data_IF_730892728237
#
_entry.id   IF_730892728237
#
_cell.length_a   1.000
_cell.length_b   1.000
_cell.length_c   1.000
_cell.angle_alpha   90.00
_cell.angle_beta   90.00
_cell.angle_gamma   90.00
#
_symmetry.space_group_name_H-M   'P 1'
#
loop_
_entity.id
_entity.type
_entity.pdbx_description
1 polymer ?
#
# COMPACT_ATOMS: atom_id res chain seq x y z
N UNK A 1 -8.54 46.70 -5.75
CA UNK A 1 -9.82 45.86 -5.89
C UNK A 1 -9.21 44.98 -7.04
N UNK A 2 -8.32 43.97 -6.55
CA UNK A 2 -7.86 42.77 -7.59
C UNK A 2 -9.46 42.49 -8.34
N UNK A 3 -8.87 42.43 -9.63
CA UNK A 3 -9.85 41.55 -10.72
C UNK A 3 -9.78 40.15 -10.58
N UNK A 4 -10.55 39.53 -9.75
CA UNK A 4 -10.33 37.94 -9.78
C UNK A 4 -10.89 37.97 -11.40
N UNK A 5 -10.10 36.86 -12.32
CA UNK A 5 -10.59 36.61 -13.37
C UNK A 5 -11.96 35.11 -12.99
N UNK A 6 -12.79 35.56 -13.83
CA UNK A 6 -13.82 34.41 -14.14
C UNK A 6 -13.47 33.41 -13.91
N UNK A 7 -12.32 32.67 -14.44
CA UNK A 7 -11.32 31.86 -14.20
C UNK A 7 -11.24 31.07 -12.87
N UNK A 8 -10.79 32.32 -12.28
CA UNK A 8 -9.91 31.99 -11.36
C UNK A 8 -10.71 31.40 -9.82
N UNK A 9 -12.01 32.25 -9.95
CA UNK A 9 -13.52 32.25 -9.17
C UNK A 9 -13.69 30.75 -9.58
N UNK A 10 -14.32 29.81 -10.73
CA UNK A 10 -14.44 28.90 -11.25
C UNK A 10 -13.59 27.41 -11.10
N UNK A 11 -12.65 27.84 -10.71
CA UNK A 11 -11.46 27.02 -10.56
C UNK A 11 -11.59 27.11 -9.05
N UNK A 12 -11.50 27.70 -8.20
CA UNK A 12 -10.71 27.49 -6.67
C UNK A 12 -12.05 27.59 -6.15
N UNK A 13 -13.36 28.17 -6.41
CA UNK A 13 -14.80 28.29 -5.50
C UNK A 13 -15.71 27.23 -6.13
N UNK A 14 -15.29 26.62 -7.20
CA UNK A 14 -16.43 25.70 -7.84
C UNK A 14 -15.88 24.33 -7.92
N UNK A 15 -14.99 24.29 -9.00
CA UNK A 15 -14.35 22.82 -8.94
C UNK A 15 -13.89 22.52 -8.03
N UNK A 16 -12.68 23.44 -7.35
CA UNK A 16 -12.23 22.64 -6.26
C UNK A 16 -13.00 21.72 -5.41
N UNK A 17 -14.20 22.07 -5.04
CA UNK A 17 -14.92 21.70 -4.28
C UNK A 17 -15.68 20.38 -4.89
N UNK A 18 -15.48 20.25 -5.75
CA UNK A 18 -16.22 18.75 -6.83
C UNK A 18 -15.74 17.21 -6.49
N UNK A 19 -16.57 16.38 -6.35
CA UNK A 19 -16.10 15.28 -6.30
C UNK A 19 -15.01 14.73 -7.30
N UNK A 20 -14.08 13.40 -7.44
CA UNK A 20 -13.11 13.38 -8.53
C UNK A 20 -13.70 13.09 -9.71
N UNK A 21 -14.54 11.97 -9.21
CA UNK A 21 -15.77 11.46 -10.54
C UNK A 21 -16.55 12.66 -11.28
N UNK A 22 -17.20 13.65 -10.79
CA UNK A 22 -17.67 15.07 -11.30
C UNK A 22 -16.23 15.59 -12.36
N UNK A 23 -15.16 15.95 -11.52
CA UNK A 23 -13.68 16.58 -12.21
C UNK A 23 -13.59 16.04 -13.52
N UNK A 24 -13.93 14.20 -13.11
CA UNK A 24 -12.95 13.42 -14.39
C UNK A 24 -14.15 13.40 -16.02
N UNK A 25 -15.15 13.87 -15.62
CA UNK A 25 -16.60 14.37 -16.32
C UNK A 25 -16.81 15.65 -17.03
N UNK A 26 -16.02 16.86 -15.84
CA UNK A 26 -15.74 18.23 -16.80
C UNK A 26 -14.62 18.17 -16.69
N UNK A 27 -13.63 17.51 -17.29
CA UNK A 27 -12.61 17.34 -18.73
C UNK A 27 -13.56 17.32 -20.21
N UNK A 28 -14.52 16.99 -20.04
CA UNK A 28 -15.45 17.21 -21.61
C UNK A 28 -16.05 18.51 -21.75
N UNK A 29 -16.17 19.16 -21.02
CA UNK A 29 -16.87 20.55 -21.10
C UNK A 29 -16.15 21.28 -21.72
N UNK A 30 -15.41 21.21 -21.76
CA UNK A 30 -14.01 22.43 -22.80
C UNK A 30 -12.79 22.35 -22.78
N UNK A 31 -12.36 22.82 -23.42
CA UNK A 31 -10.59 22.19 -23.65
C UNK A 31 -9.78 23.05 -22.48
N UNK A 32 -10.19 24.46 -22.42
CA UNK A 32 -10.25 25.21 -21.19
C UNK A 32 -10.09 24.48 -19.44
N UNK A 33 -11.66 24.20 -19.49
CA UNK A 33 -11.76 23.74 -18.29
C UNK A 33 -10.87 22.01 -17.70
N UNK A 34 -10.68 21.29 -19.01
CA UNK A 34 -10.12 19.93 -19.17
C UNK A 34 -8.36 20.61 -18.66
N UNK A 35 -7.70 21.65 -19.27
CA UNK A 35 -6.58 22.56 -19.03
C UNK A 35 -6.26 23.11 -17.03
N UNK A 36 -7.11 23.41 -17.29
CA UNK A 36 -7.62 23.52 -15.39
C UNK A 36 -7.81 22.37 -14.59
N UNK A 37 -8.29 21.23 -14.80
CA UNK A 37 -8.45 20.66 -14.40
C UNK A 37 -6.90 19.65 -14.13
N UNK A 38 -6.62 19.48 -15.01
CA UNK A 38 -5.32 18.51 -15.74
C UNK A 38 -4.04 19.92 -15.11
N UNK A 39 -3.96 20.83 -14.65
CA UNK A 39 -2.79 21.68 -14.11
C UNK A 39 -2.67 21.39 -12.62
N UNK A 40 -1.14 20.83 -12.28
CA UNK A 40 -0.46 20.28 -11.62
C UNK A 40 -0.93 21.29 -10.29
N UNK A 41 -0.82 22.34 -10.74
CA UNK A 41 -1.83 23.23 -9.29
C UNK A 41 -2.85 23.04 -8.57
N UNK A 42 -3.95 22.99 -9.65
CA UNK A 42 -5.21 22.09 -9.16
C UNK A 42 -5.34 21.19 -8.90
N UNK A 43 -4.09 19.96 -9.27
CA UNK A 43 -4.41 18.41 -8.34
C UNK A 43 -3.74 18.53 -7.30
N UNK A 44 -2.78 19.33 -7.27
CA UNK A 44 -1.94 19.47 -5.96
C UNK A 44 -3.42 20.61 -4.65
N UNK A 45 -3.75 21.05 -4.81
CA UNK A 45 -4.85 21.94 -4.34
C UNK A 45 -5.73 20.94 -3.86
N UNK A 46 -6.31 20.16 -4.95
CA UNK A 46 -7.65 19.50 -4.74
C UNK A 46 -7.37 18.07 -3.64
N UNK A 47 -6.00 17.58 -3.81
CA UNK A 47 -5.10 16.48 -3.34
C UNK A 47 -5.22 16.55 -1.43
N UNK A 48 -4.88 18.07 -1.02
CA UNK A 48 -5.50 18.41 0.43
C UNK A 48 -6.26 18.77 0.62
N UNK A 49 -7.54 18.99 0.00
CA UNK A 49 -8.98 18.75 -0.25
C UNK A 49 -9.47 17.52 0.71
N UNK A 50 -10.34 18.34 1.86
CA UNK A 50 -11.02 17.23 2.95
C UNK A 50 -12.36 15.98 2.47
N UNK A 51 -12.31 16.62 1.16
CA UNK A 51 -13.42 15.80 0.68
C UNK A 51 -14.13 14.61 0.50
N UNK A 52 -12.11 13.97 -0.14
CA UNK A 52 -12.59 12.50 -0.28
C UNK A 52 -12.89 11.37 0.76
N UNK A 53 -13.93 10.95 0.82
CA UNK A 53 -14.12 9.93 1.52
C UNK A 53 -13.24 8.59 1.32
N UNK A 54 -12.46 8.12 2.49
CA UNK A 54 -11.60 7.01 2.03
C UNK A 54 -12.85 5.67 1.63
N UNK A 55 -11.89 4.79 0.62
CA UNK A 55 -13.06 3.81 0.18
C UNK A 55 -12.09 2.35 0.53
N UNK A 56 -12.16 1.10 0.34
CA UNK A 56 -11.37 0.03 0.23
C UNK A 56 -11.36 -0.13 -1.19
N UNK A 57 -9.96 -0.47 -1.54
CA UNK A 57 -9.78 -0.70 -2.99
C UNK A 57 -9.62 -2.59 -2.70
N UNK A 58 -9.94 -3.31 -3.32
CA UNK A 58 -9.86 -5.11 -3.38
C UNK A 58 -9.29 -5.03 -4.69
N UNK A 59 -8.29 -6.02 -4.87
CA UNK A 59 -7.95 -6.30 -5.95
C UNK A 59 -7.54 -7.65 -6.22
N UNK A 60 -7.97 -8.14 -7.73
CA UNK A 60 -8.00 -9.79 -7.67
C UNK A 60 -7.80 -9.81 -9.26
N UNK A 61 -7.52 -10.93 -9.79
CA UNK A 61 -7.50 -11.54 -11.23
C UNK A 61 -8.46 -11.85 -11.29
N UNK A 62 -9.38 -11.63 -13.21
CA UNK A 62 -9.91 -12.06 -13.80
C UNK A 62 -9.96 -13.19 -14.80
N UNK A 63 -9.42 -12.80 -15.35
CA UNK A 63 -9.14 -13.36 -16.95
C UNK A 63 -7.06 -13.37 -17.23
N UNK A 64 -6.84 -14.52 -17.45
CA UNK A 64 -5.33 -15.03 -18.41
C UNK A 64 -5.63 -15.75 -19.66
N UNK A 65 -5.51 -14.71 -20.78
CA UNK A 65 -5.67 -15.13 -22.02
C UNK A 65 -3.88 -14.94 -22.07
N UNK A 66 -3.75 -15.89 -23.24
CA UNK A 66 -1.80 -16.37 -23.40
C UNK A 66 -1.38 -14.88 -23.07
N UNK A 67 -1.65 -14.11 -23.97
CA UNK A 67 -1.45 -12.25 -23.94
C UNK A 67 -1.33 -11.45 -23.28
N UNK A 68 -2.44 -11.85 -22.02
CA UNK A 68 -2.82 -10.00 -21.35
C UNK A 68 -3.41 -11.06 -20.11
N UNK A 69 -2.55 -9.76 -18.84
CA UNK A 69 -3.35 -9.85 -17.68
C UNK A 69 -4.13 -9.17 -17.21
N UNK A 70 -5.20 -9.43 -16.79
CA UNK A 70 -6.96 -8.23 -16.38
C UNK A 70 -6.22 -8.49 -14.93
N UNK A 71 -6.16 -7.57 -14.40
CA UNK A 71 -6.31 -6.48 -13.05
C UNK A 71 -7.90 -6.28 -12.62
N UNK A 72 -8.69 -6.79 -11.63
CA UNK A 72 -9.23 -6.36 -11.46
C UNK A 72 -9.69 -5.68 -10.00
N UNK A 73 -9.89 -4.30 -10.32
CA UNK A 73 -10.02 -3.16 -9.03
C UNK A 73 -11.16 -3.36 -8.46
N UNK A 74 -11.80 -3.14 -7.20
CA UNK A 74 -13.15 -3.51 -6.83
C UNK A 74 -12.89 -2.00 -5.42
N UNK A 75 -13.83 -1.16 -5.77
CA UNK A 75 -13.81 0.14 -4.88
C UNK A 75 -15.24 -0.22 -3.98
N UNK A 76 -14.97 0.06 -2.58
CA UNK A 76 -15.99 -0.40 -1.61
C UNK A 76 -16.46 1.07 -0.92
N UNK A 77 -17.34 1.78 -1.03
CA UNK A 77 -17.55 2.73 -0.02
C UNK A 77 -19.26 2.86 0.62
N UNK A 78 -18.98 3.45 1.62
CA UNK A 78 -20.05 3.59 2.66
C UNK A 78 -20.53 4.86 2.35
N UNK A 79 -22.02 5.46 2.19
CA UNK A 79 -22.59 6.40 1.36
C UNK A 79 -23.27 6.71 3.20
N UNK A 80 -22.63 8.14 3.00
CA UNK A 80 -23.37 9.16 4.67
C UNK A 80 -24.49 9.32 4.53
N UNK A 81 -25.51 8.72 3.18
CA UNK A 81 -26.94 9.17 3.52
C UNK A 81 -27.65 8.73 4.58
N UNK A 82 -27.53 9.30 5.41
CA UNK A 82 -28.76 9.72 6.82
C UNK A 82 -29.58 8.85 7.24
N UNK A 83 -29.40 7.35 6.50
CA UNK A 83 -31.14 6.63 7.02
C UNK A 83 -30.20 5.28 7.55
N UNK A 84 -31.06 4.67 8.17
CA UNK A 84 -31.18 3.17 8.68
C UNK A 84 -30.33 1.99 7.57
N UNK A 85 -30.76 2.58 6.44
CA UNK A 85 -30.22 1.61 5.44
C UNK A 85 -28.75 1.78 4.79
N UNK A 86 -27.63 1.16 4.95
CA UNK A 86 -26.49 1.49 4.57
C UNK A 86 -26.18 0.50 3.57
N UNK A 87 -26.77 1.00 2.09
CA UNK A 87 -25.97 0.82 1.36
C UNK A 87 -24.29 0.70 0.77
N UNK A 88 -24.12 -0.61 0.38
CA UNK A 88 -22.46 -0.23 -0.25
C UNK A 88 -22.29 -0.64 -1.64
N UNK A 89 -21.85 0.68 -1.49
CA UNK A 89 -21.68 0.88 -3.32
C UNK A 89 -20.36 0.89 -3.57
N UNK A 90 -20.52 -0.65 -4.64
CA UNK A 90 -19.47 -1.13 -5.38
C UNK A 90 -19.15 -0.63 -6.77
N UNK A 91 -17.96 -0.22 -6.90
CA UNK A 91 -17.97 0.34 -8.51
C UNK A 91 -16.23 -0.71 -8.68
N UNK A 92 -16.65 -1.81 -9.77
CA UNK A 92 -15.46 -2.51 -10.04
C UNK A 92 -15.14 -1.79 -11.27
N UNK A 93 -14.09 -1.78 -11.89
CA UNK A 93 -12.96 -1.22 -12.75
C UNK A 93 -11.74 -2.53 -13.47
N UNK A 94 -11.48 -2.84 -14.70
CA UNK A 94 -10.80 -3.60 -15.66
C UNK A 94 -9.78 -2.53 -15.85
N UNK A 95 -8.31 -3.84 -15.95
CA UNK A 95 -7.41 -2.61 -16.22
C UNK A 95 -6.39 -4.02 -16.74
N UNK A 96 -6.55 -4.22 -18.63
CA UNK A 96 -5.96 -4.58 -19.29
C UNK A 96 -4.53 -4.77 -19.35
N UNK A 97 -3.22 -5.60 -19.35
CA UNK A 97 -1.98 -4.93 -19.50
C UNK A 97 -1.48 -6.23 -20.12
N UNK A 98 -1.17 -5.83 -20.96
CA UNK A 98 -0.60 -6.31 -22.47
C UNK A 98 0.77 -7.14 -22.12
N UNK A 99 1.29 -8.61 -22.34
CA UNK A 99 2.68 -9.19 -21.44
C UNK A 99 3.28 -9.84 -22.40
N UNK A 100 4.33 -10.54 -22.60
CA UNK A 100 4.92 -11.20 -23.48
C UNK A 100 4.06 -12.99 -23.44
N UNK A 101 4.26 -13.68 -24.39
CA UNK A 101 3.84 -15.18 -24.17
C UNK A 101 3.96 -15.71 -23.17
N UNK A 102 3.24 -15.96 -22.26
CA UNK A 102 3.77 -17.37 -21.62
C UNK A 102 2.80 -18.56 -21.81
N UNK A 103 3.65 -19.65 -22.07
CA UNK A 103 2.94 -20.63 -22.48
C UNK A 103 2.75 -21.49 -21.28
N UNK A 104 1.96 -21.95 -20.58
CA UNK A 104 1.18 -23.00 -19.43
C UNK A 104 0.76 -22.24 -18.36
N UNK A 105 0.19 -23.08 -17.45
CA UNK A 105 -0.91 -23.02 -16.48
C UNK A 105 0.22 -22.00 -15.23
N UNK A 106 0.11 -20.55 -14.94
CA UNK A 106 1.14 -19.72 -13.91
C UNK A 106 0.16 -19.02 -12.86
N UNK A 107 0.52 -19.85 -11.60
CA UNK A 107 -0.01 -19.25 -10.68
C UNK A 107 0.47 -17.93 -10.35
N UNK A 108 -0.55 -17.24 -9.79
CA UNK A 108 -0.33 -15.87 -10.03
C UNK A 108 -1.03 -15.16 -8.75
N UNK A 109 -0.58 -14.37 -8.36
CA UNK A 109 -0.67 -14.08 -7.14
C UNK A 109 -0.78 -12.38 -7.39
N UNK A 110 -1.79 -11.61 -7.27
CA UNK A 110 -2.13 -10.21 -7.03
C UNK A 110 -1.90 -9.61 -5.71
N UNK A 111 -1.43 -9.00 -5.36
CA UNK A 111 -0.96 -8.25 -4.21
C UNK A 111 -0.94 -6.71 -3.98
N UNK A 112 -2.18 -6.19 -3.69
CA UNK A 112 -2.02 -4.48 -3.46
C UNK A 112 -1.44 -4.79 -2.35
N UNK A 113 -0.15 -3.62 -2.84
CA UNK A 113 0.92 -2.68 -1.88
C UNK A 113 0.21 -2.11 -0.44
N UNK A 114 -0.44 -0.60 -1.55
CA UNK A 114 -1.11 0.16 -0.74
C UNK A 114 -1.59 0.90 -1.78
N UNK A 115 -1.73 2.47 -1.08
CA UNK A 115 -2.71 3.45 -1.83
C UNK A 115 -1.51 4.60 -1.03
N UNK A 116 -1.16 5.69 -1.68
CA UNK A 116 -0.48 6.74 -1.88
C UNK A 116 -1.50 7.77 -2.21
N UNK A 117 -1.78 8.50 -1.86
CA UNK A 117 -2.61 9.91 -2.76
C UNK A 117 -3.72 9.67 -3.83
N UNK A 118 -4.37 8.59 -3.89
CA UNK A 118 -5.09 7.68 -4.68
C UNK A 118 -4.49 7.38 -5.77
N UNK A 119 -3.07 7.09 -5.82
CA UNK A 119 -2.31 6.15 -6.53
C UNK A 119 -2.72 4.47 -5.88
N UNK A 120 -2.65 3.25 -6.34
CA UNK A 120 -2.59 2.26 -6.25
C UNK A 120 -1.18 1.22 -6.65
N UNK A 121 -0.77 1.19 -5.39
CA UNK A 121 0.12 -0.19 -5.80
C UNK A 121 0.22 -1.75 -5.59
N UNK A 122 0.50 -2.18 -6.87
CA UNK A 122 -0.01 -4.09 -7.20
C UNK A 122 0.98 -4.47 -7.03
N UNK A 123 1.23 -5.44 -6.55
CA UNK A 123 2.36 -6.51 -7.16
C UNK A 123 1.63 -8.15 -8.02
N UNK A 124 2.42 -8.04 -9.40
CA UNK A 124 2.09 -9.60 -9.64
C UNK A 124 3.46 -10.38 -9.61
N UNK A 125 2.71 -11.49 -8.99
CA UNK A 125 3.77 -12.87 -8.43
C UNK A 125 3.69 -13.64 -9.17
N UNK A 126 4.33 -14.16 -10.11
CA UNK A 126 4.47 -15.37 -11.11
C UNK A 126 5.19 -16.60 -10.38
N UNK A 127 4.83 -17.81 -10.51
CA UNK A 127 5.38 -19.07 -9.85
C UNK A 127 6.62 -19.42 -11.20
N UNK A 128 7.24 -18.85 -11.95
CA UNK A 128 7.83 -19.16 -12.72
C UNK A 128 9.08 -18.93 -12.31
N UNK A 129 10.38 -19.70 -12.85
CA UNK A 129 11.94 -19.73 -12.27
C UNK A 129 12.33 -18.34 -12.95
N UNK A 130 11.93 -17.79 -13.85
CA UNK A 130 12.73 -16.99 -14.25
C UNK A 130 11.93 -15.63 -14.93
N UNK A 131 10.40 -15.42 -13.99
CA UNK A 131 9.60 -14.43 -15.13
C UNK A 131 9.91 -13.43 -13.53
N UNK A 132 10.28 -12.08 -13.61
CA UNK A 132 10.00 -10.94 -12.64
C UNK A 132 9.16 -10.63 -12.29
N UNK A 133 8.71 -10.70 -11.42
CA UNK A 133 7.14 -9.60 -10.78
C UNK A 133 7.05 -8.02 -11.54
N UNK A 134 6.17 -8.22 -11.55
CA UNK A 134 5.61 -6.65 -12.55
C UNK A 134 4.99 -6.26 -10.96
N UNK A 135 5.26 -4.57 -10.96
CA UNK A 135 4.63 -3.53 -10.16
C UNK A 135 3.86 -2.97 -11.21
N UNK A 136 2.87 -2.47 -10.87
CA UNK A 136 1.96 -1.64 -11.48
C UNK A 136 1.03 -0.49 -10.24
N UNK A 137 1.59 0.53 -11.11
CA UNK A 137 0.35 1.53 -10.35
C UNK A 137 -0.50 2.54 -11.34
N UNK A 138 -1.98 2.62 -10.62
CA UNK A 138 -2.93 2.32 -10.97
C UNK A 138 -3.98 3.62 -10.73
N UNK A 139 -4.04 4.63 -10.67
CA UNK A 139 -5.25 5.34 -10.35
C UNK A 139 -6.73 4.85 -10.79
N UNK A 140 -7.39 4.40 -9.53
CA UNK A 140 -9.10 4.10 -9.93
C UNK A 140 -10.00 4.78 -10.63
N UNK A 141 -9.82 6.47 -9.92
CA UNK A 141 -10.42 6.97 -10.31
C UNK A 141 -10.36 8.12 -11.57
N UNK A 142 -8.98 8.20 -12.31
CA UNK A 142 -8.60 8.08 -13.27
C UNK A 142 -8.64 7.58 -14.54
N UNK A 143 -8.43 6.07 -13.89
CA UNK A 143 -8.39 4.86 -14.74
C UNK A 143 -6.76 4.63 -15.65
N UNK A 144 -6.11 6.16 -15.46
CA UNK A 144 -4.73 5.86 -15.55
C UNK A 144 -4.00 4.50 -14.91
N UNK A 145 -3.18 4.15 -15.69
CA UNK A 145 -2.02 2.76 -14.93
C UNK A 145 -0.72 2.93 -15.77
N UNK A 146 -0.02 2.53 -14.79
CA UNK A 146 1.43 2.39 -15.42
C UNK A 146 1.85 1.08 -15.42
N UNK A 147 2.75 0.10 -15.98
CA UNK A 147 3.54 -0.92 -15.71
C UNK A 147 4.73 -0.39 -15.40
N UNK A 148 5.70 -0.85 -14.46
CA UNK A 148 6.69 -0.83 -13.89
C UNK A 148 7.41 -2.21 -13.61
N UNK A 149 8.96 -2.16 -14.57
CA UNK A 149 9.68 -3.35 -14.96
C UNK A 149 10.66 -3.25 -13.42
N UNK A 150 10.50 -3.87 -12.09
CA UNK A 150 11.25 -3.70 -11.47
C UNK A 150 12.75 -4.87 -11.44
N UNK A 151 13.87 -3.99 -10.59
CA UNK A 151 15.53 -4.67 -11.37
C UNK A 151 15.40 -6.17 -11.09
N UNK A 152 16.12 -6.38 -12.17
CA UNK A 152 16.85 -7.75 -12.89
C UNK A 152 17.14 -7.91 -11.66
N UNK A 153 16.82 -9.83 -11.46
CA UNK A 153 17.70 -9.86 -10.01
C UNK A 153 19.28 -9.98 -10.13
N UNK A 154 19.87 -9.54 -9.68
CA UNK A 154 21.45 -9.60 -10.14
C UNK A 154 22.21 -10.65 -9.35
N UNK A 155 22.94 -11.63 -9.96
CA UNK A 155 24.03 -12.43 -9.68
C UNK A 155 24.84 -11.67 -8.53
N UNK A 156 24.88 -12.75 -7.43
CA UNK A 156 25.82 -12.26 -6.13
C UNK A 156 26.61 -13.94 -5.80
N UNK A 157 27.66 -13.65 -5.82
CA UNK A 157 28.48 -14.61 -5.35
C UNK A 157 28.63 -15.26 -4.29
N UNK A 158 28.03 -16.41 -3.86
CA UNK A 158 27.91 -17.37 -2.62
C UNK A 158 26.47 -16.80 -1.91
N UNK A 159 25.67 -16.20 -2.77
CA UNK A 159 24.31 -15.95 -2.66
C UNK A 159 23.33 -16.12 -3.50
N UNK A 160 21.98 -17.22 -3.07
CA UNK A 160 21.35 -17.74 -4.01
C UNK A 160 20.09 -16.71 -3.85
N UNK A 161 19.82 -16.21 -5.23
CA UNK A 161 18.15 -15.29 -4.97
C UNK A 161 17.02 -16.27 -4.25
N UNK A 162 16.33 -15.36 -3.27
CA UNK A 162 15.06 -16.38 -3.01
C UNK A 162 13.84 -15.62 -4.21
N UNK A 163 12.99 -16.56 -4.03
CA UNK A 163 11.70 -16.21 -4.64
C UNK A 163 10.68 -15.02 -4.41
N UNK A 164 11.54 -14.32 -3.23
CA UNK A 164 10.92 -13.76 -2.08
C UNK A 164 10.86 -12.32 -2.25
N UNK A 165 10.12 -11.51 -3.07
CA UNK A 165 10.53 -9.90 -3.64
C UNK A 165 9.25 -9.55 -2.88
N UNK A 166 9.92 -8.31 -2.08
CA UNK A 166 8.87 -7.71 -1.06
C UNK A 166 8.73 -5.93 -1.63
N UNK A 167 7.62 -5.42 -1.89
CA UNK A 167 7.58 -4.05 -2.58
C UNK A 167 7.11 -3.20 -1.59
N UNK A 168 7.72 -2.20 -1.15
CA UNK A 168 7.02 -1.02 -0.71
C UNK A 168 6.44 0.36 -1.90
N UNK A 169 5.71 1.25 -1.21
CA UNK A 169 5.24 2.21 -2.23
C UNK A 169 5.14 3.18 -1.19
N UNK A 170 5.38 4.25 -1.68
CA UNK A 170 5.13 5.70 -0.99
C UNK A 170 5.21 6.80 -1.91
N UNK A 171 5.41 7.97 -0.71
CA UNK A 171 5.69 9.73 -1.48
C UNK A 171 7.03 9.94 -0.66
N UNK A 172 7.61 10.25 -1.12
CA UNK A 172 8.86 11.50 -0.90
C UNK A 172 8.50 12.67 -0.52
N UNK A 173 7.59 12.85 0.87
CA UNK A 173 7.02 13.88 1.04
C UNK A 173 7.47 15.38 1.40
N UNK A 174 9.11 15.19 1.57
CA UNK A 174 9.43 16.48 0.88
C UNK A 174 10.14 17.18 -0.49
N UNK A 175 9.99 15.93 -1.70
CA UNK A 175 10.07 16.51 -3.00
C UNK A 175 8.98 16.55 -3.55
N UNK A 176 7.79 15.75 -2.95
CA UNK A 176 6.90 15.37 -3.55
C UNK A 176 6.69 13.99 -4.77
N UNK A 177 7.77 13.49 -4.60
CA UNK A 177 7.72 12.43 -5.27
C UNK A 177 7.36 10.92 -5.15
N UNK A 178 6.82 9.92 -6.12
CA UNK A 178 6.55 9.16 -5.74
C UNK A 178 7.61 8.41 -5.96
N UNK A 179 7.61 6.90 -4.90
CA UNK A 179 9.08 6.18 -5.15
C UNK A 179 8.03 4.51 -4.45
N UNK A 180 8.69 3.74 -5.91
CA UNK A 180 8.56 2.20 -4.84
C UNK A 180 10.05 1.94 -4.81
N UNK A 181 9.53 0.45 -4.11
CA UNK A 181 10.95 -0.10 -3.34
C UNK A 181 11.32 -1.54 -3.67
N UNK A 182 11.53 -1.71 -4.09
CA UNK A 182 12.28 -3.17 -4.64
C UNK A 182 13.21 -3.87 -3.37
N UNK A 183 12.99 -4.76 -2.93
CA UNK A 183 13.82 -5.93 -1.79
C UNK A 183 13.87 -7.04 -2.27
N UNK A 184 15.16 -7.58 -2.20
CA UNK A 184 15.39 -8.99 -2.94
C UNK A 184 15.97 -9.49 -1.81
N UNK A 185 15.63 -10.49 -1.55
CA UNK A 185 16.21 -11.44 -0.64
C UNK A 185 17.28 -12.52 -1.23
N UNK A 186 18.13 -12.85 -0.60
CA UNK A 186 19.42 -13.55 -0.98
C UNK A 186 19.67 -14.12 -0.04
N UNK A 187 19.94 -15.73 0.08
CA UNK A 187 20.54 -16.64 0.85
C UNK A 187 21.57 -17.21 1.20
N UNK A 188 22.53 -17.17 2.02
CA UNK A 188 24.08 -17.55 1.35
C UNK A 188 24.05 -19.35 1.64
N UNK A 189 24.66 -19.86 0.84
CA UNK A 189 25.04 -21.39 0.46
C UNK A 189 24.78 -22.30 1.73
N UNK A 190 26.21 -21.55 2.66
CA UNK A 190 26.62 -22.37 3.87
C UNK A 190 26.58 -21.99 5.31
N UNK A 191 25.38 -20.48 5.02
CA UNK A 191 25.62 -20.23 6.45
C UNK A 191 24.13 -19.73 6.40
N UNK A 192 23.19 -19.09 7.89
CA UNK A 192 21.97 -19.03 7.64
C UNK A 192 21.68 -17.34 7.01
N UNK A 193 22.85 -16.57 6.57
CA UNK A 193 22.64 -15.45 6.62
C UNK A 193 21.85 -15.33 5.39
N UNK A 194 21.22 -13.77 5.45
CA UNK A 194 20.22 -13.46 4.53
C UNK A 194 20.83 -11.49 4.16
N UNK A 195 21.04 -11.70 3.18
CA UNK A 195 21.19 -10.48 2.25
C UNK A 195 20.29 -9.77 1.86
N UNK A 196 19.54 -8.60 1.71
CA UNK A 196 18.72 -7.52 1.41
C UNK A 196 19.44 -6.57 0.27
N UNK A 197 19.46 -6.84 -0.80
CA UNK A 197 19.50 -5.49 -1.77
C UNK A 197 18.20 -4.99 -1.99
N UNK A 198 18.31 -3.59 -1.63
CA UNK A 198 17.41 -2.22 -2.36
C UNK A 198 17.59 -1.90 -3.77
N UNK A 199 16.65 -1.79 -4.04
CA UNK A 199 16.55 -0.55 -5.21
C UNK A 199 15.22 0.20 -4.84
N UNK A 200 15.15 1.52 -5.69
CA UNK A 200 14.21 2.32 -5.23
C UNK A 200 14.07 3.07 -7.02
N UNK A 201 12.38 2.79 -7.40
CA UNK A 201 12.46 3.87 -8.36
C UNK A 201 11.14 5.38 -8.19
N UNK A 202 11.92 6.18 -8.71
CA UNK A 202 11.20 7.41 -8.57
C UNK A 202 9.97 7.02 -10.08
N UNK A 203 9.01 7.95 -9.59
CA UNK A 203 7.72 8.16 -10.60
C UNK A 203 8.05 8.98 -12.02
N UNK A 204 8.70 9.96 -11.40
CA UNK A 204 8.81 11.12 -11.94
C UNK A 204 10.19 11.21 -13.52
N UNK A 205 11.30 10.79 -13.26
CA UNK A 205 12.17 10.55 -13.37
C UNK A 205 12.40 9.36 -14.89
N UNK A 206 11.44 9.30 -15.53
CA UNK A 206 11.55 8.17 -15.94
C UNK A 206 11.68 7.04 -15.37
N UNK A 207 12.32 5.50 -16.26
CA UNK A 207 12.10 4.69 -15.65
C UNK A 207 13.32 4.41 -14.59
N UNK A 208 14.04 5.60 -14.45
CA UNK A 208 15.36 5.11 -13.39
C UNK A 208 15.69 4.15 -12.30
N UNK A 209 16.36 3.22 -12.11
CA UNK A 209 16.41 2.70 -10.98
C UNK A 209 17.14 3.02 -10.22
N UNK A 210 17.72 3.24 -9.03
CA UNK A 210 18.70 3.74 -7.59
C UNK A 210 18.89 2.41 -7.16
N UNK A 211 20.61 2.04 -7.11
CA UNK A 211 20.50 1.36 -6.23
C UNK A 211 21.40 1.87 -4.87
N UNK A 212 20.85 1.72 -3.90
CA UNK A 212 20.88 2.67 -2.89
C UNK A 212 21.38 1.82 -1.71
N UNK A 213 21.32 0.32 -1.81
CA UNK A 213 22.63 -0.32 -0.50
C UNK A 213 22.08 -1.94 -0.53
N UNK A 214 22.91 -2.16 0.55
CA UNK A 214 22.33 -3.67 1.48
C UNK A 214 22.20 -2.93 2.82
N UNK A 215 20.86 -3.94 3.34
CA UNK A 215 20.33 -3.92 4.74
C UNK A 215 20.77 -5.23 5.18
N UNK A 216 22.05 -5.13 5.87
CA UNK A 216 22.34 -6.58 6.67
C UNK A 216 21.10 -6.77 7.55
N UNK A 217 20.23 -8.06 7.31
CA UNK A 217 19.31 -8.62 7.99
C UNK A 217 19.27 -10.10 8.40
N UNK A 218 20.33 -9.57 9.63
CA UNK A 218 20.77 -11.30 10.22
C UNK A 218 19.57 -12.26 10.45
N UNK A 219 19.89 -13.67 9.81
CA UNK A 219 18.99 -14.26 10.24
C UNK A 219 16.94 -14.08 9.97
N UNK A 220 16.89 -13.01 9.50
CA UNK A 220 15.27 -13.04 9.55
C UNK A 220 15.09 -12.43 7.78
N UNK A 221 13.99 -12.44 7.35
CA UNK A 221 13.15 -12.38 6.32
C UNK A 221 12.38 -11.02 6.41
N UNK A 222 11.83 -10.47 5.44
CA UNK A 222 10.67 -9.39 5.63
C UNK A 222 9.48 -10.59 5.34
N UNK A 223 8.55 -9.74 6.11
CA UNK A 223 7.29 -11.05 6.37
C UNK A 223 6.61 -10.73 5.09
N UNK A 224 6.40 -12.01 4.57
CA UNK A 224 5.07 -12.19 3.11
C UNK A 224 3.27 -12.07 3.56
N UNK A 225 3.20 -11.87 5.33
CA UNK A 225 2.35 -11.90 5.86
C UNK A 225 1.50 -11.03 5.25
N UNK A 226 2.13 -9.75 5.44
CA UNK A 226 1.73 -8.62 5.90
C UNK A 226 2.03 -7.94 4.51
N UNK A 227 1.84 -6.69 3.77
CA UNK A 227 2.22 -5.91 2.42
C UNK A 227 2.93 -5.34 3.70
N UNK A 228 3.59 -4.07 2.83
CA UNK A 228 4.09 -2.79 3.50
C UNK A 228 3.56 -1.73 3.60
N UNK A 229 3.51 -0.77 4.79
CA UNK A 229 2.71 0.11 5.30
C UNK A 229 3.63 1.94 4.96
N UNK A 230 2.85 2.31 4.60
CA UNK A 230 3.48 4.42 4.16
C UNK A 230 2.98 5.28 4.85
N UNK A 231 3.48 5.76 5.88
CA UNK A 231 3.03 6.50 6.66
C UNK A 231 4.48 7.57 7.32
N UNK A 232 3.82 8.87 6.86
CA UNK A 232 4.88 9.72 7.52
C UNK A 232 6.49 10.05 6.62
N UNK A 233 5.88 9.98 5.52
CA UNK A 233 7.31 9.38 4.26
C UNK A 233 8.26 8.48 4.16
N UNK A 234 7.67 7.62 5.37
CA UNK A 234 8.85 6.57 5.70
C UNK A 234 7.71 4.85 4.71
N UNK A 235 8.50 4.04 4.91
CA UNK A 235 7.53 2.76 4.08
C UNK A 235 8.41 1.42 5.64
N UNK A 236 7.08 0.84 5.83
CA UNK A 236 7.57 -0.32 7.27
C UNK A 236 7.12 -1.20 6.88
N UNK A 237 8.14 -1.99 7.39
CA UNK A 237 7.71 -3.85 6.96
C UNK A 237 8.13 -4.37 8.39
N UNK A 238 7.03 -5.46 8.48
CA UNK A 238 7.32 -6.56 9.87
C UNK A 238 8.40 -7.32 8.79
N UNK A 239 9.74 -7.61 9.91
CA UNK A 239 10.14 -9.18 9.60
C UNK A 239 9.80 -10.49 10.04
N UNK A 240 10.11 -11.33 9.80
CA UNK A 240 9.35 -12.64 10.24
C UNK A 240 10.81 -13.75 10.31
N UNK A 241 10.63 -14.67 10.80
CA UNK A 241 11.78 -15.89 11.39
C UNK A 241 11.87 -16.58 9.88
N UNK A 242 13.44 -16.75 9.44
CA UNK A 242 12.91 -17.52 8.51
C UNK A 242 13.15 -19.56 8.96
N UNK A 243 12.25 -19.64 8.09
CA UNK A 243 11.48 -20.75 8.82
C UNK A 243 12.86 -22.20 8.85
N UNK A 244 14.22 -22.08 8.56
CA UNK A 244 15.31 -23.08 8.56
C UNK A 244 16.02 -22.18 9.83
N UNK A 245 16.09 -21.42 10.38
CA UNK A 245 16.92 -20.55 11.68
C UNK A 245 16.48 -21.37 12.79
N UNK A 246 17.45 -21.98 13.42
CA UNK A 246 17.35 -22.09 15.15
C UNK A 246 17.26 -21.04 15.62
N UNK A 247 17.51 -19.73 15.55
CA UNK A 247 17.60 -18.47 16.48
C UNK A 247 16.02 -17.96 16.57
N UNK A 248 16.27 -17.63 18.34
CA UNK A 248 14.77 -17.31 18.84
C UNK A 248 14.39 -15.77 18.46
N UNK A 249 15.09 -15.15 17.62
CA UNK A 249 14.93 -13.28 17.30
C UNK A 249 13.97 -12.82 17.53
N UNK A 250 13.58 -11.99 17.82
CA UNK A 250 11.73 -11.93 18.29
C UNK A 250 11.87 -11.02 16.58
N UNK A 251 10.31 -10.51 16.18
CA UNK A 251 10.20 -9.70 14.82
C UNK A 251 10.44 -8.62 14.82
N UNK A 252 10.85 -8.03 14.08
CA UNK A 252 11.17 -6.26 14.04
C UNK A 252 10.71 -5.53 13.40
N UNK A 253 10.29 -4.60 13.34
CA UNK A 253 9.80 -3.37 12.87
C UNK A 253 10.87 -2.37 11.78
N UNK A 254 11.55 -2.51 10.60
CA UNK A 254 11.87 -1.91 9.85
C UNK A 254 11.49 -0.37 8.70
N UNK A 255 12.04 0.53 9.00
CA UNK A 255 11.60 1.49 8.15
C UNK A 255 12.95 2.08 6.92
N UNK A 256 12.12 2.83 6.14
CA UNK A 256 12.98 3.40 5.15
C UNK A 256 12.50 4.27 4.78
N UNK A 257 13.05 5.48 5.33
CA UNK A 257 12.42 6.63 4.92
C UNK A 257 13.16 7.49 3.56
N UNK A 258 11.60 7.89 2.98
CA UNK A 258 11.54 7.95 1.41
C UNK A 258 12.38 9.41 0.79
N UNK A 259 12.91 10.11 1.78
CA UNK A 259 13.66 11.33 1.62
C UNK A 259 15.13 10.82 1.47
N UNK A 260 15.49 10.37 2.54
CA UNK A 260 17.05 10.35 3.13
C UNK A 260 17.31 8.94 2.24
N UNK A 261 16.09 8.21 2.00
CA UNK A 261 16.66 6.95 1.86
C UNK A 261 17.25 5.36 2.70
N UNK A 262 17.51 6.14 3.68
CA UNK A 262 18.10 5.20 5.03
C UNK A 262 16.65 4.31 5.71
N UNK A 263 18.01 3.13 5.67
CA UNK A 263 16.98 2.51 6.83
C UNK A 263 16.70 2.32 8.36
N UNK A 264 16.16 2.37 9.04
CA UNK A 264 16.15 2.45 10.57
C UNK A 264 15.24 0.87 11.00
N UNK A 265 16.00 1.59 12.19
CA UNK A 265 15.01 0.00 13.31
C UNK A 265 13.75 0.81 14.20
N UNK A 266 12.58 0.64 14.38
CA UNK A 266 11.68 1.22 14.82
C UNK A 266 11.81 0.04 16.21
N UNK A 267 11.49 1.44 16.98
CA UNK A 267 11.36 0.62 18.81
C UNK A 267 9.91 0.23 18.76
N UNK A 268 9.50 -0.94 19.58
CA UNK A 268 8.28 -1.48 19.89
C UNK A 268 7.39 -0.39 20.67
N UNK A 269 6.38 -0.65 21.27
CA UNK A 269 5.57 -0.44 21.89
C UNK A 269 6.20 -1.26 23.48
N UNK A 270 6.00 -0.09 24.77
CA UNK A 270 6.81 -1.10 25.95
C UNK A 270 5.46 -1.94 26.44
N UNK A 271 4.54 -1.98 25.77
CA UNK A 271 3.63 -3.56 26.06
C UNK A 271 4.06 -4.72 25.19
N UNK A 272 4.84 -4.96 24.20
CA UNK A 272 4.98 -5.60 23.37
C UNK A 272 6.18 -6.96 24.07
N UNK A 273 5.44 -7.77 23.78
CA UNK A 273 5.86 -9.00 24.40
C UNK A 273 6.04 -9.98 23.49
N UNK A 274 7.13 -10.64 23.12
CA UNK A 274 7.36 -11.77 22.14
C UNK A 274 6.75 -12.43 21.87
N UNK A 275 5.42 -12.66 22.62
CA UNK A 275 4.28 -14.30 22.58
C UNK A 275 2.96 -12.85 22.15
N UNK A 276 3.08 -11.76 21.46
CA UNK A 276 2.08 -11.41 20.80
C UNK A 276 1.99 -11.70 19.40
N UNK A 277 1.59 -13.35 19.47
CA UNK A 277 1.14 -13.61 18.20
C UNK A 277 1.13 -13.20 16.51
N UNK A 278 0.15 -11.94 16.82
CA UNK A 278 -0.16 -11.31 15.66
C UNK A 278 -0.58 -9.76 15.75
N UNK A 279 0.21 -9.33 14.86
CA UNK A 279 0.34 -7.95 15.11
C UNK A 279 0.30 -7.10 13.65
N UNK A 280 -0.85 -6.62 13.64
CA UNK A 280 -0.80 -5.76 12.70
C UNK A 280 -0.91 -4.10 12.16
N UNK A 281 0.35 -3.86 11.08
CA UNK A 281 0.72 -2.56 10.76
C UNK A 281 -0.57 -2.18 9.67
N UNK A 282 -0.69 -0.53 9.55
CA UNK A 282 -1.53 0.20 9.10
C UNK A 282 -1.50 1.52 9.43
N UNK A 283 -2.04 2.29 8.23
CA UNK A 283 -1.90 3.86 8.55
C UNK A 283 -3.25 4.23 8.99
N UNK A 284 -3.14 5.43 9.31
CA UNK A 284 -4.32 6.10 9.98
C UNK A 284 -3.79 7.85 10.03
N UNK A 285 -4.42 8.52 9.14
CA UNK A 285 -3.84 10.05 8.43
C UNK A 285 -2.44 10.16 8.78
N UNK A 286 -1.74 9.21 8.01
CA UNK A 286 -0.70 9.45 7.31
C UNK A 286 0.61 8.98 8.91
N UNK A 287 -0.19 8.29 10.06
CA UNK A 287 0.46 7.61 11.01
C UNK A 287 0.50 6.47 11.16
N UNK A 288 2.11 5.87 11.37
CA UNK A 288 1.69 4.33 11.48
C UNK A 288 0.76 3.59 12.88
N UNK A 289 0.02 2.79 12.56
CA UNK A 289 -0.39 2.39 13.71
C UNK A 289 -0.48 0.99 13.62
N UNK A 290 -0.48 0.42 14.85
CA UNK A 290 -0.17 -1.20 15.14
C UNK A 290 -1.42 -1.42 16.12
N UNK A 291 -1.96 -2.55 15.67
CA UNK A 291 -3.02 -3.11 16.15
C UNK A 291 -2.98 -4.77 16.69
N UNK A 292 -2.87 -5.26 17.80
CA UNK A 292 -3.27 -6.97 18.38
C UNK A 292 -4.37 -7.17 18.07
N UNK A 293 -4.69 -8.07 16.92
CA UNK A 293 -5.92 -8.26 16.37
C UNK A 293 -6.57 -9.45 17.28
N UNK A 294 -5.96 -10.58 17.79
CA UNK A 294 -5.81 -11.51 19.02
C UNK A 294 -6.62 -10.95 20.05
N UNK A 295 -6.20 -9.59 21.24
CA UNK A 295 -7.27 -9.14 21.78
C UNK A 295 -8.51 -8.53 21.14
N UNK A 296 -9.49 -9.68 21.25
CA UNK A 296 -11.07 -9.79 21.02
C UNK A 296 -12.19 -9.94 22.42
N UNK A 297 -12.66 -9.20 22.57
CA UNK A 297 -13.75 -8.42 21.07
C UNK A 297 -12.82 -6.79 20.85
N UNK A 298 -12.56 -6.22 22.18
CA UNK A 298 -11.85 -4.86 22.05
C UNK A 298 -10.04 -4.51 21.72
N UNK A 299 -10.30 -4.13 20.29
CA UNK A 299 -8.77 -4.18 19.73
C UNK A 299 -8.17 -2.81 19.99
N UNK A 300 -7.02 -2.75 20.46
CA UNK A 300 -6.36 -1.85 20.86
C UNK A 300 -5.37 -1.32 19.81
N UNK A 301 -5.22 0.27 19.60
CA UNK A 301 -4.73 0.90 18.06
C UNK A 301 -3.68 1.44 18.45
N UNK A 302 -2.56 1.14 18.75
CA UNK A 302 -1.37 2.32 18.79
C UNK A 302 -0.76 2.99 17.69
N UNK A 303 -0.41 3.89 18.27
CA UNK A 303 0.53 5.31 16.92
C UNK A 303 1.51 4.97 17.06
N UNK A 304 2.41 5.55 16.47
CA UNK A 304 3.96 5.92 16.27
C UNK A 304 3.86 7.46 16.23
N UNK A 305 4.14 8.10 16.93
CA UNK A 305 4.38 9.29 16.86
C UNK A 305 5.71 9.80 17.36
N UNK A 306 6.49 10.67 16.57
CA UNK A 306 7.79 11.44 16.57
C UNK A 306 7.58 12.47 17.84
N UNK A 307 8.43 12.24 18.98
CA UNK A 307 8.02 13.68 19.75
C UNK A 307 9.85 14.17 20.08
N UNK A 308 10.10 15.71 20.15
CA UNK A 308 11.52 15.56 19.84
C UNK A 308 12.47 15.16 19.20
N UNK A 309 12.26 13.88 18.18
CA UNK A 309 13.25 13.33 17.64
C UNK A 309 13.24 11.59 18.04
N UNK A 310 11.98 11.71 19.14
CA UNK A 310 12.09 10.56 19.99
C UNK A 310 10.60 9.46 19.51
N UNK A 311 10.82 8.39 19.21
CA UNK A 311 10.20 7.37 18.73
C UNK A 311 9.41 7.21 19.91
N UNK A 312 7.84 7.30 20.31
CA UNK A 312 7.10 7.26 21.01
C UNK A 312 5.87 6.65 20.26
N UNK A 313 5.15 5.12 21.49
CA UNK A 313 4.04 4.35 21.39
C UNK A 313 2.92 4.90 21.87
N UNK A 314 1.61 5.34 21.72
CA UNK A 314 0.43 5.93 22.32
C UNK A 314 -0.54 5.18 21.78
N UNK A 315 -1.79 4.56 23.00
CA UNK A 315 -3.15 4.25 22.64
C UNK A 315 -3.57 5.10 22.56
N UNK A 316 -4.33 5.10 21.18
CA UNK A 316 -4.87 6.04 20.62
C UNK A 316 -6.32 6.01 20.85
N UNK A 317 -6.83 4.93 20.69
CA UNK A 317 -8.28 4.30 21.60
C UNK A 317 -8.33 2.76 21.33
N UNK A 318 -9.56 2.09 21.91
CA UNK A 318 -9.76 0.72 21.19
C UNK A 318 -10.81 0.17 20.76
N UNK A 319 -11.41 -0.27 19.96
CA UNK A 319 -12.23 -0.66 19.16
C UNK A 319 -13.04 -1.97 19.39
N UNK A 320 -14.32 -2.17 19.27
CA UNK A 320 -15.06 -3.33 19.44
C UNK A 320 -15.51 -4.02 18.21
N UNK A 321 -14.45 -4.93 17.49
CA UNK A 321 -14.79 -5.43 16.61
C UNK A 321 -15.57 -6.56 15.99
N UNK A 322 -16.13 -6.40 17.40
CA UNK A 322 -17.82 -7.50 16.86
C UNK A 322 -18.75 -6.20 16.29
N UNK A 323 -18.68 -5.01 16.59
CA UNK A 323 -19.77 -3.74 15.83
C UNK A 323 -18.96 -3.80 14.23
N UNK A 324 -18.45 -4.12 14.06
CA UNK A 324 -17.93 -4.19 12.17
C UNK A 324 -18.79 -3.54 11.40
N UNK A 325 -20.02 -3.87 11.67
CA UNK A 325 -21.39 -2.76 10.43
C UNK A 325 -21.18 -1.55 10.94
N UNK A 326 -20.94 -0.87 12.15
CA UNK A 326 -20.64 0.45 12.82
C UNK A 326 -19.70 1.30 12.87
N UNK A 327 -18.62 0.81 12.14
CA UNK A 327 -17.10 1.04 11.70
C UNK A 327 -17.24 1.69 10.79
N UNK A 328 -16.57 3.06 10.84
CA UNK A 328 -16.12 3.89 9.99
C UNK A 328 -15.22 3.66 8.90
N UNK A 329 -15.47 3.97 7.40
CA UNK A 329 -14.33 3.33 6.08
C UNK A 329 -12.85 3.33 6.76
N UNK A 330 -12.45 4.28 7.44
CA UNK A 330 -11.22 4.42 7.97
C UNK A 330 -10.82 3.18 8.98
N UNK A 331 -11.71 2.42 9.41
CA UNK A 331 -11.50 1.48 10.41
C UNK A 331 -11.88 0.05 9.70
N UNK A 332 -12.45 0.06 8.72
CA UNK A 332 -12.63 -1.13 7.98
C UNK A 332 -11.70 -2.16 8.13
N UNK A 333 -10.16 -1.76 7.29
CA UNK A 333 -9.23 -2.41 7.68
C UNK A 333 -8.59 -3.32 9.00
N UNK A 334 -8.84 -2.77 10.00
CA UNK A 334 -8.89 -3.61 11.56
C UNK A 334 -10.02 -4.64 11.44
N UNK A 335 -11.35 -3.74 11.04
CA UNK A 335 -12.42 -4.99 11.25
C UNK A 335 -12.39 -6.27 9.90
N UNK A 336 -11.71 -5.88 9.31
CA UNK A 336 -11.10 -7.06 8.26
C UNK A 336 -10.33 -8.03 8.51
N UNK A 337 -9.57 -7.58 9.23
CA UNK A 337 -7.98 -8.45 9.75
C UNK A 337 -9.06 -9.31 11.52
N UNK A 338 -9.55 -8.58 11.81
CA UNK A 338 -10.39 -8.91 13.11
C UNK A 338 -11.26 -10.22 12.72
N UNK A 339 -11.91 -9.53 11.76
CA UNK A 339 -13.08 -11.44 11.26
C UNK A 339 -12.18 -12.19 11.32
N UNK A 340 -11.37 -12.13 10.29
CA UNK A 340 -10.34 -13.44 10.13
C UNK A 340 -9.91 -14.42 11.34
N UNK A 341 -9.35 -13.59 12.06
CA UNK A 341 -9.38 -14.19 13.83
C UNK A 341 -10.57 -14.48 14.74
N UNK A 342 -11.53 -13.96 14.03
CA UNK A 342 -12.87 -14.92 15.01
C UNK A 342 -12.69 -16.02 15.25
N UNK A 343 -13.31 -16.53 16.51
CA UNK A 343 -13.37 -18.31 16.29
C UNK A 343 -14.91 -18.52 15.76
N UNK A 344 -14.64 -19.52 15.10
CA UNK A 344 -15.83 -20.07 14.41
C UNK A 344 -16.55 -21.29 15.54
N UNK A 345 -15.58 -21.98 16.56
CA UNK A 345 -16.20 -22.54 17.48
C UNK A 345 -15.63 -22.35 18.97
N UNK A 346 -14.72 -21.37 19.04
CA UNK A 346 -14.51 -21.40 20.46
C UNK A 346 -12.90 -21.64 20.37
N UNK A 347 -11.74 -21.95 19.54
CA UNK A 347 -10.71 -21.70 19.01
C UNK A 347 -10.29 -21.27 18.01
N UNK A 348 -8.86 -20.22 18.01
CA UNK A 348 -8.62 -19.45 16.90
C UNK A 348 -6.99 -20.35 16.58
N UNK A 349 -7.68 -21.03 15.22
CA UNK A 349 -6.64 -21.83 14.68
C UNK A 349 -5.85 -20.47 13.72
N UNK A 350 -4.78 -20.35 14.47
CA UNK A 350 -3.69 -19.72 13.86
C UNK A 350 -3.17 -20.03 12.46
N UNK A 351 -2.93 -21.07 12.08
CA UNK A 351 -2.90 -21.72 10.82
C UNK A 351 -3.69 -21.82 9.72
N UNK A 352 -4.77 -21.45 9.94
CA UNK A 352 -6.13 -21.89 9.16
C UNK A 352 -6.43 -20.46 8.61
N UNK A 353 -6.04 -19.23 8.72
CA UNK A 353 -6.36 -17.82 8.53
C UNK A 353 -5.43 -17.37 6.96
N UNK A 354 -7.03 -16.85 6.20
CA UNK A 354 -6.45 -16.75 4.68
C UNK A 354 -6.07 -15.68 4.49
N UNK A 355 -4.29 -15.68 3.89
CA UNK A 355 -4.12 -14.80 2.34
C UNK A 355 -4.74 -13.51 2.43
N UNK A 356 -5.88 -13.62 2.55
CA UNK A 356 -6.67 -12.37 1.96
C UNK A 356 -5.97 -10.55 2.16
N UNK A 357 -5.83 -10.34 3.03
CA UNK A 357 -4.90 -9.39 3.42
C UNK A 357 -3.82 -8.45 2.55
N UNK A 358 -3.25 -9.06 1.86
CA UNK A 358 -2.48 -8.86 0.68
C UNK A 358 -3.30 -8.06 -0.66
N UNK A 359 -4.46 -8.17 -0.16
CA UNK A 359 -5.62 -7.85 -1.31
C UNK A 359 -6.34 -6.51 -1.33
N UNK A 360 -6.29 -6.17 -0.32
CA UNK A 360 -7.28 -4.56 0.21
C UNK A 360 -6.06 -3.76 0.53
N UNK A 361 -6.37 -2.55 0.43
CA UNK A 361 -5.88 -1.22 0.88
C UNK A 361 -6.57 -0.49 0.98
N UNK A 362 -6.48 0.29 1.98
CA UNK A 362 -7.67 2.07 1.97
C UNK A 362 -7.10 3.03 1.03
N UNK A 363 -8.28 3.08 0.14
CA UNK A 363 -8.07 4.08 -0.70
C UNK A 363 -8.87 5.63 -1.06
N UNK A 364 -7.92 6.66 -1.73
CA UNK A 364 -9.05 7.66 -1.31
C UNK A 364 -8.94 7.87 -3.17
N UNK A 365 -9.94 8.33 -3.62
CA UNK A 365 -10.31 9.08 -4.67
C UNK A 365 -9.27 10.53 -5.19
N UNK A 366 -8.43 10.77 -6.08
CA UNK A 366 -7.67 11.63 -6.45
C UNK A 366 -7.55 11.98 -7.80
N UNK A 367 -7.31 13.11 -8.28
CA UNK A 367 -6.55 13.59 -9.83
C UNK A 367 -5.14 13.21 -10.20
N UNK A 368 -4.55 12.38 -9.36
CA UNK A 368 -2.82 12.29 -9.16
C UNK A 368 -2.24 11.04 -10.26
N UNK A 369 -1.86 11.44 -11.28
CA UNK A 369 -1.30 10.11 -12.60
C UNK A 369 -0.25 9.83 -12.15
N UNK A 370 -0.28 8.51 -12.76
CA UNK A 370 0.82 7.20 -12.49
C UNK A 370 1.88 8.06 -13.49
N UNK A 371 1.56 9.03 -14.53
CA UNK A 371 3.05 9.37 -15.16
C UNK A 371 3.81 10.80 -14.77
N UNK A 372 3.43 11.11 -13.67
CA UNK A 372 4.04 12.54 -12.89
C UNK A 372 4.78 12.96 -14.31
N UNK A 373 4.28 13.77 -15.16
CA UNK A 373 5.11 14.68 -15.71
C UNK A 373 5.47 15.69 -15.30
N UNK A 374 7.23 16.15 -15.65
CA UNK A 374 7.81 17.64 -15.30
C UNK A 374 7.09 18.69 -15.54
#
# INVERSE_FOLDING_TARGET
MAKWGNEDLVKDEILQHLPVKSLIRFKSVSKQWRSMIESTYFVRKHLVCPFSNPKIVVGSRTHDDDNSLTILLETFSRDHQGEIDTQISRSPCSYIFHGPRTVGPTITICKVIGSCDGLVCIQELRNRKNLEPSVYIINPATREHRKLYPTQLQHVPDFMPLLLFCIGFGKDIVTGTYKTININCYKRLDEHAMLLKTSVLNLDNGSEQRQIGVFPVSNMEISNEQTSVFANGSVFWLTQRYHKSPSKAPIKLVALDLHTENFSRVSWPSWYDERSHIMRLWSLKDRLCLSNVLQYPDVDVWSLKMEDSIEKWEKIFSINVTSIGRLATKFWMIGLEAAKFRPKEGKIDVDQIPFHSSKTALYTETLVSPYQEI
#
